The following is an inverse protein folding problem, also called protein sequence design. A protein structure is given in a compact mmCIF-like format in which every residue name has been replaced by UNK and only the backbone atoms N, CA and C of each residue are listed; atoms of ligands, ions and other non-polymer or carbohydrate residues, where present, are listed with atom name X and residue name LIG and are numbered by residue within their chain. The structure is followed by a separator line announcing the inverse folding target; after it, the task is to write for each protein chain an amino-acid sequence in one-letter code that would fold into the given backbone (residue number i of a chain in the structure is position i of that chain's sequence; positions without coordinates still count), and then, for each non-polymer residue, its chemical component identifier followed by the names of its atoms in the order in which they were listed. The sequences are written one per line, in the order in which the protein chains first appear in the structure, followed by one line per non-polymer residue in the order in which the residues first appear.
data_IF_136196300817
#
_entry.id   IF_136196300817
#
_cell.length_a   1.000
_cell.length_b   1.000
_cell.length_c   1.000
_cell.angle_alpha   90.00
_cell.angle_beta   90.00
_cell.angle_gamma   90.00
#
_symmetry.space_group_name_H-M   'P 1'
#
loop_
_entity.id
_entity.type
_entity.pdbx_description
1 polymer ?
#
# COMPACT_ATOMS: atom_id res chain seq x y z
N UNK A 1 -4.84 7.92 -33.37
CA UNK A 1 -6.03 8.39 -32.77
C UNK A 1 -5.99 7.06 -31.23
N UNK A 2 -5.88 5.76 -31.36
CA UNK A 2 -5.76 4.75 -30.55
C UNK A 2 -4.65 5.17 -29.13
N UNK A 3 -3.65 5.56 -30.09
CA UNK A 3 -2.20 6.16 -29.05
C UNK A 3 -3.31 7.20 -28.17
N UNK A 4 -3.49 7.80 -28.33
CA UNK A 4 -3.62 9.15 -27.87
C UNK A 4 -4.92 8.57 -26.56
N UNK A 5 -5.44 8.20 -27.11
CA UNK A 5 -7.12 7.76 -26.14
C UNK A 5 -6.40 6.72 -25.54
N UNK A 6 -5.13 5.62 -25.49
CA UNK A 6 -4.76 5.02 -24.54
C UNK A 6 -4.18 5.69 -23.77
N UNK A 7 -2.93 6.74 -23.90
CA UNK A 7 -2.74 7.82 -23.08
C UNK A 7 -3.38 8.59 -22.26
N UNK A 8 -4.31 9.10 -22.63
CA UNK A 8 -5.54 9.65 -21.69
C UNK A 8 -6.19 8.65 -20.90
N UNK A 9 -6.31 7.86 -21.16
CA UNK A 9 -7.02 6.49 -20.03
C UNK A 9 -5.84 6.16 -19.33
N UNK A 10 -4.85 5.95 -19.08
CA UNK A 10 -3.84 5.55 -18.62
C UNK A 10 -2.92 6.81 -17.78
N UNK A 11 -3.43 7.76 -18.15
CA UNK A 11 -3.48 9.03 -17.33
C UNK A 11 -4.69 9.62 -16.32
N UNK A 12 -6.01 8.89 -17.04
CA UNK A 12 -6.73 8.80 -15.49
C UNK A 12 -6.63 7.61 -14.73
N UNK A 13 -6.50 6.61 -14.94
CA UNK A 13 -5.81 5.74 -14.08
C UNK A 13 -4.64 5.99 -13.07
N UNK A 14 -3.77 6.68 -13.38
CA UNK A 14 -2.88 6.77 -12.52
C UNK A 14 -3.04 8.22 -11.83
N UNK A 15 -4.10 9.35 -12.29
CA UNK A 15 -4.57 9.84 -11.77
C UNK A 15 -5.50 9.75 -9.91
N UNK A 16 -6.76 8.49 -10.91
CA UNK A 16 -7.47 8.12 -9.96
C UNK A 16 -6.57 7.34 -9.16
N UNK A 17 -5.81 6.17 -9.08
CA UNK A 17 -5.00 5.79 -8.36
C UNK A 17 -4.18 6.90 -7.18
N UNK A 18 -3.55 7.73 -7.57
CA UNK A 18 -2.89 8.79 -6.74
C UNK A 18 -4.07 9.69 -5.59
N UNK A 19 -5.44 9.41 -6.12
CA UNK A 19 -6.38 9.99 -5.59
C UNK A 19 -6.71 9.43 -4.63
N UNK A 20 -6.84 8.18 -4.54
CA UNK A 20 -6.63 7.28 -3.28
C UNK A 20 -5.84 6.87 -2.91
N UNK A 21 -4.54 7.23 -3.31
CA UNK A 21 -2.89 7.26 -2.15
C UNK A 21 -2.93 8.26 -1.21
N UNK A 22 -3.61 9.57 -2.09
CA UNK A 22 -3.98 10.78 -0.76
C UNK A 22 -5.09 10.69 -0.37
N UNK A 23 -6.00 10.01 -0.21
CA UNK A 23 -7.01 9.88 0.38
C UNK A 23 -7.03 9.07 1.56
N UNK A 24 -5.73 7.87 1.81
CA UNK A 24 -5.38 7.03 2.78
C UNK A 24 -4.25 7.28 2.93
N UNK A 25 -3.23 8.58 2.66
CA UNK A 25 -2.20 8.94 3.07
C UNK A 25 -2.30 9.00 4.93
N UNK A 26 -3.07 9.08 5.48
CA UNK A 26 -3.17 9.20 7.18
C UNK A 26 -3.04 8.21 7.71
N UNK A 27 -3.22 6.98 6.79
CA UNK A 27 -2.89 5.67 7.38
C UNK A 27 -1.00 5.28 7.07
N UNK A 28 -0.60 6.36 6.78
CA UNK A 28 1.04 6.15 7.05
C UNK A 28 1.37 6.11 8.13
N UNK A 29 2.24 5.42 8.80
CA UNK A 29 2.76 5.26 10.04
C UNK A 29 4.29 5.60 9.84
N UNK A 30 4.95 6.73 10.72
CA UNK A 30 6.28 7.45 11.33
C UNK A 30 6.24 8.18 12.45
N UNK A 31 6.39 6.77 13.55
CA UNK A 31 6.84 7.76 14.95
C UNK A 31 7.82 6.57 15.80
N UNK A 32 8.66 7.22 15.92
CA UNK A 32 9.33 6.56 17.11
C UNK A 32 9.75 5.08 16.96
N UNK A 33 9.38 4.34 15.75
CA UNK A 33 9.57 2.93 15.77
C UNK A 33 10.89 2.64 14.68
N UNK A 34 11.25 1.65 14.79
CA UNK A 34 12.63 1.07 13.89
C UNK A 34 11.76 0.55 12.42
N UNK A 35 10.32 0.46 12.14
CA UNK A 35 9.97 0.75 10.87
C UNK A 35 8.71 1.92 10.67
N UNK A 36 9.01 2.13 9.25
CA UNK A 36 7.23 2.89 8.50
C UNK A 36 7.04 2.24 7.87
N UNK A 37 5.62 2.65 7.52
CA UNK A 37 4.61 2.08 6.89
C UNK A 37 4.04 3.50 5.65
N UNK A 38 4.38 3.37 4.59
CA UNK A 38 4.26 4.00 3.25
C UNK A 38 3.18 3.38 2.59
N UNK A 39 2.33 4.33 2.13
CA UNK A 39 1.28 4.03 1.18
C UNK A 39 1.38 3.95 -0.29
N UNK A 40 1.38 2.99 -0.90
CA UNK A 40 1.79 2.82 -2.73
C UNK A 40 1.27 3.99 -3.23
N UNK A 41 1.98 4.98 -3.85
CA UNK A 41 1.45 6.35 -4.50
C UNK A 41 1.24 6.24 -6.05
N UNK A 42 1.31 5.01 -6.94
CA UNK A 42 1.58 4.83 -8.45
C UNK A 42 1.66 3.62 -8.56
N UNK A 43 0.97 3.08 -9.66
CA UNK A 43 0.96 1.61 -10.52
C UNK A 43 2.61 1.26 -10.34
N UNK A 44 3.49 2.53 -10.88
CA UNK A 44 5.12 2.47 -10.65
C UNK A 44 5.66 1.93 -9.61
N UNK A 45 4.98 2.02 -8.49
CA UNK A 45 5.50 1.36 -7.24
C UNK A 45 5.44 0.31 -6.62
N UNK A 46 4.09 -0.45 -7.47
CA UNK A 46 4.06 -1.82 -7.33
C UNK A 46 4.71 -2.69 -8.17
N UNK A 47 4.98 -2.13 -9.53
CA UNK A 47 5.56 -2.90 -10.35
C UNK A 47 7.14 -3.40 -9.85
N UNK A 48 7.63 -2.23 -9.37
CA UNK A 48 9.18 -1.86 -8.55
C UNK A 48 9.33 -2.97 -7.14
N UNK A 49 8.23 -2.99 -6.36
CA UNK A 49 8.23 -3.63 -5.35
C UNK A 49 7.72 -5.03 -5.71
N UNK A 50 7.05 -5.21 -6.57
CA UNK A 50 7.10 -6.62 -6.51
C UNK A 50 8.41 -7.33 -8.07
N UNK A 51 9.23 -6.85 -8.33
CA UNK A 51 10.06 -7.00 -9.42
C UNK A 51 11.46 -7.68 -7.76
N UNK A 52 11.24 -6.30 -7.04
CA UNK A 52 12.43 -6.17 -6.25
C UNK A 52 12.53 -7.14 -5.25
N UNK A 53 11.00 -7.45 -4.55
CA UNK A 53 10.82 -8.48 -3.64
C UNK A 53 10.81 -10.07 -4.22
N UNK A 54 10.40 -10.30 -5.52
CA UNK A 54 9.90 -11.02 -6.33
C UNK A 54 8.77 -11.51 -5.70
N UNK A 55 8.02 -10.95 -5.60
CA UNK A 55 6.61 -11.39 -5.35
C UNK A 55 5.28 -10.76 -6.27
N UNK A 56 4.20 -10.95 -6.42
CA UNK A 56 3.26 -10.64 -7.33
C UNK A 56 2.42 -9.31 -7.40
N UNK A 57 2.62 -8.35 -6.44
CA UNK A 57 2.24 -7.03 -6.31
C UNK A 57 1.98 -6.20 -7.42
N UNK A 58 3.13 -6.42 -8.03
CA UNK A 58 2.97 -5.52 -9.53
C UNK A 58 1.85 -6.02 -10.56
N UNK A 59 2.32 -7.33 -10.02
CA UNK A 59 0.74 -7.99 -11.49
C UNK A 59 -0.33 -8.85 -10.48
N UNK A 60 -1.22 -9.27 -11.14
CA UNK A 60 -2.60 -10.05 -10.37
C UNK A 60 -3.17 -9.08 -10.31
N UNK A 61 -3.47 -7.73 -10.54
CA UNK A 61 -4.63 -6.71 -10.69
C UNK A 61 -4.63 -6.17 -9.61
N UNK A 62 -3.70 -5.92 -8.47
CA UNK A 62 -3.67 -5.10 -7.36
C UNK A 62 -3.76 -4.03 -7.46
N UNK A 63 -3.27 -2.78 -8.87
CA UNK A 63 -3.02 -1.68 -9.04
C UNK A 63 -4.70 -1.70 -9.14
N UNK A 64 -5.32 -2.01 -9.98
CA UNK A 64 -7.21 -1.82 -9.96
C UNK A 64 -7.77 -2.52 -8.71
N UNK A 65 -7.57 -2.94 -7.91
CA UNK A 65 -8.26 -3.08 -6.63
C UNK A 65 -7.61 -2.05 -5.68
N UNK A 66 -6.55 -1.35 -6.20
CA UNK A 66 -6.30 -0.17 -4.87
C UNK A 66 -7.38 1.01 -5.71
N UNK A 67 -6.82 1.17 -7.03
CA UNK A 67 -8.14 2.44 -7.80
C UNK A 67 -9.69 2.55 -7.32
N UNK A 68 -9.82 1.25 -7.21
CA UNK A 68 -11.23 1.07 -6.91
C UNK A 68 -11.40 1.02 -4.79
N UNK A 69 -10.79 0.80 -4.50
CA UNK A 69 -10.40 1.47 -2.86
C UNK A 69 -11.02 -0.29 -2.33
N UNK A 70 -10.80 -1.05 -3.13
CA UNK A 70 -11.24 -2.63 -2.74
C UNK A 70 -9.93 -2.96 -1.65
N UNK A 71 -8.47 -3.28 -2.14
CA UNK A 71 -7.35 -3.11 -1.98
C UNK A 71 -6.39 -2.26 -1.28
N UNK A 72 -6.07 -1.66 -0.70
CA UNK A 72 -4.90 -0.65 0.11
C UNK A 72 -3.79 -1.37 0.07
N UNK A 73 -2.58 -1.31 -0.82
CA UNK A 73 -1.10 -1.73 -0.38
C UNK A 73 -0.17 -0.63 0.34
N UNK A 74 0.21 -1.13 0.90
CA UNK A 74 1.32 -0.74 1.93
C UNK A 74 3.01 -1.23 2.14
N UNK A 75 3.67 -0.11 1.74
CA UNK A 75 5.04 -0.79 1.98
C UNK A 75 5.65 -0.71 3.13
N UNK A 76 6.30 -1.53 4.03
CA UNK A 76 7.08 -1.36 5.70
C UNK A 76 8.59 -1.33 5.12
N UNK A 77 9.24 -0.58 5.79
CA UNK A 77 10.36 -0.14 5.22
C UNK A 77 11.14 0.03 6.77
N UNK A 78 12.23 0.02 6.54
CA UNK A 78 13.13 0.66 8.10
C UNK A 78 13.75 2.28 7.64
N UNK A 79 13.68 2.82 8.59
CA UNK A 79 13.80 4.15 8.33
C UNK A 79 15.35 4.51 7.26
N UNK A 80 16.13 3.63 7.80
CA UNK A 80 17.67 3.57 7.02
C UNK A 80 17.98 2.54 6.05
N UNK A 81 17.79 2.19 4.98
CA UNK A 81 17.11 3.55 3.66
C UNK A 81 16.23 3.27 3.65
N UNK A 82 14.98 4.35 3.70
CA UNK A 82 13.62 3.84 3.44
C UNK A 82 13.29 3.68 2.28
N UNK A 83 13.67 3.61 1.20
CA UNK A 83 13.34 3.44 -0.37
C UNK A 83 13.66 2.48 -0.60
N UNK A 84 14.37 1.06 0.19
CA UNK A 84 14.19 -0.07 -0.07
C UNK A 84 13.46 -1.29 0.19
N UNK A 85 12.55 -1.64 -1.11
CA UNK A 85 11.36 -2.81 -0.79
C UNK A 85 12.30 -3.69 0.05
N UNK A 86 11.27 -3.76 1.11
CA UNK A 86 11.25 -5.06 2.74
C UNK A 86 10.45 -5.82 2.77
N UNK A 87 9.07 -5.09 2.89
CA UNK A 87 7.68 -6.15 3.37
C UNK A 87 6.57 -4.94 2.60
N UNK A 88 5.90 -6.11 1.68
CA UNK A 88 4.41 -5.73 1.50
C UNK A 88 3.51 -5.73 1.75
N UNK A 89 2.37 -5.14 2.65
CA UNK A 89 0.88 -5.18 3.50
C UNK A 89 0.19 -4.58 2.02
N UNK A 90 -1.09 -6.03 1.85
CA UNK A 90 -2.57 -5.80 1.47
C UNK A 90 -3.50 -5.52 2.60
N UNK A 91 -3.99 -4.06 2.41
CA UNK A 91 -5.10 -3.93 3.93
C UNK A 91 -6.08 -3.82 2.77
N UNK A 92 -7.41 -4.40 3.45
CA UNK A 92 -8.96 -4.06 3.83
C UNK A 92 -9.53 -2.95 4.03
N UNK A 93 -9.85 -1.75 3.49
CA UNK A 93 -10.11 -0.81 4.33
C UNK A 93 -12.12 -1.11 4.63
N UNK A 94 -12.57 -1.98 3.46
CA UNK A 94 -13.38 -2.45 4.71
C UNK A 94 -14.13 -3.61 4.83
N UNK A 95 -13.11 -4.38 5.12
CA UNK A 95 -13.22 -5.50 6.25
C UNK A 95 -12.08 -5.19 7.54
N UNK A 96 -11.24 -3.57 7.25
CA UNK A 96 -10.67 -3.17 8.64
C UNK A 96 -9.31 -4.17 8.75
N UNK A 97 -8.88 -5.14 8.21
CA UNK A 97 -8.09 -6.05 7.81
C UNK A 97 -6.86 -6.04 6.85
N UNK A 98 -5.93 -6.61 7.78
CA UNK A 98 -4.50 -7.03 6.56
C UNK A 98 -5.26 -8.78 6.10
N UNK A 99 -5.05 -8.69 4.62
CA UNK A 99 -5.40 -9.62 3.72
C UNK A 99 -3.62 -10.33 3.27
N UNK A 100 -2.48 -9.96 3.17
CA UNK A 100 -1.40 -9.86 3.33
C UNK A 100 -0.18 -9.62 3.13
N UNK A 101 0.72 -10.03 3.97
CA UNK A 101 1.96 -9.09 4.33
C UNK A 101 2.85 -10.37 3.91
N UNK A 102 3.71 -9.93 2.91
CA UNK A 102 4.85 -10.87 2.13
C UNK A 102 6.08 -9.84 2.19
N UNK A 103 7.17 -10.46 2.74
CA UNK A 103 8.91 -10.48 2.39
C UNK A 103 9.40 -10.93 1.15
N UNK A 104 10.51 -11.00 0.95
CA UNK A 104 11.17 -11.50 -0.16
C UNK A 104 11.02 -13.28 -0.80
N UNK A 105 10.00 -13.11 -2.13
CA UNK A 105 9.68 -14.42 -2.65
C UNK A 105 8.34 -14.62 -1.80
N UNK A 106 7.70 -14.32 -1.20
CA UNK A 106 5.97 -14.04 -0.67
C UNK A 106 6.39 -14.86 0.64
N UNK A 107 7.69 -14.94 1.43
CA UNK A 107 7.96 -15.34 2.59
C UNK A 107 7.24 -14.67 3.74
N UNK A 108 7.14 -15.34 4.35
CA UNK A 108 6.61 -14.57 5.70
C UNK A 108 7.62 -13.91 6.48
N UNK A 109 7.29 -12.61 6.53
CA UNK A 109 8.56 -11.49 7.16
C UNK A 109 8.30 -11.60 8.50
N UNK A 110 9.76 -11.56 9.42
CA UNK A 110 10.25 -11.77 10.62
C UNK A 110 9.52 -11.01 11.81
N UNK A 111 9.01 -12.24 12.94
CA UNK A 111 8.32 -12.04 14.06
C UNK A 111 8.45 -10.54 14.50
N UNK A 112 9.70 -9.44 14.39
CA UNK A 112 9.82 -8.28 15.13
C UNK A 112 8.47 -7.39 13.81
N UNK A 113 9.17 -7.45 12.44
CA UNK A 113 7.90 -6.90 11.44
C UNK A 113 6.74 -7.13 11.95
N UNK A 114 6.55 -8.76 11.85
CA UNK A 114 4.85 -8.78 12.07
C UNK A 114 4.42 -8.41 13.34
N UNK A 115 4.96 -8.43 14.46
CA UNK A 115 4.55 -7.56 15.39
C UNK A 115 3.76 -5.95 15.20
N UNK A 116 5.11 -5.33 14.33
CA UNK A 116 4.86 -4.15 14.02
C UNK A 116 3.84 -3.79 13.22
N UNK A 117 3.40 -4.50 12.31
CA UNK A 117 2.30 -4.71 11.65
C UNK A 117 0.85 -4.50 12.02
N UNK A 118 1.12 -5.61 12.95
CA UNK A 118 -0.64 -6.11 13.73
C UNK A 118 -0.52 -5.61 15.09
N UNK A 119 0.55 -5.09 15.80
CA UNK A 119 -0.09 -4.53 16.87
C UNK A 119 0.60 -3.16 17.14
N UNK A 120 1.16 -2.84 16.21
CA UNK A 120 1.54 -1.17 16.39
C UNK A 120 0.84 -0.34 15.05
N UNK A 121 1.31 -0.68 13.62
CA UNK A 121 0.41 -0.35 12.85
C UNK A 121 -1.18 -0.34 12.23
N UNK A 122 -1.79 -1.57 12.28
CA UNK A 122 -3.23 -1.87 12.09
C UNK A 122 -3.75 -1.28 12.73
N UNK A 123 -3.61 -1.60 14.51
CA UNK A 123 -4.50 -0.49 15.18
C UNK A 123 -4.66 1.32 14.58
N UNK A 124 -3.57 1.42 14.98
CA UNK A 124 -3.27 2.66 13.97
C UNK A 124 -4.44 3.32 12.95
N UNK A 125 -3.90 2.34 11.66
CA UNK A 125 -4.70 2.10 10.53
C UNK A 125 -6.16 2.22 10.67
N UNK A 126 -6.55 1.75 11.49
CA UNK A 126 -8.23 1.37 11.93
C UNK A 126 -8.85 2.40 12.17
N UNK A 127 -8.32 3.44 13.46
CA UNK A 127 -8.54 4.29 13.84
C UNK A 127 -8.39 5.78 12.97
N UNK A 128 -7.10 5.75 12.29
CA UNK A 128 -7.33 7.15 10.92
C UNK A 128 -8.87 6.79 10.42
N UNK A 129 -8.70 5.29 9.86
CA UNK A 129 -9.52 4.80 8.57
C UNK A 129 -10.92 5.70 9.47
N UNK A 130 -11.44 5.56 10.39
CA UNK A 130 -12.89 5.53 10.97
C UNK A 130 -13.25 7.30 11.04
N UNK A 131 -11.62 7.80 11.66
CA UNK A 131 -11.62 9.59 11.09
C UNK A 131 -12.09 10.00 9.98
N UNK A 132 -11.18 9.39 8.36
CA UNK A 132 -11.57 9.30 6.98
C UNK A 132 -12.98 8.85 6.43
N UNK A 133 -13.43 7.63 7.21
CA UNK A 133 -14.75 7.36 6.88
C UNK A 133 -15.49 8.87 7.51
N UNK A 134 -15.79 9.00 8.84
CA UNK A 134 -16.48 10.35 9.10
C UNK A 134 -16.40 11.75 8.54
N UNK A 135 -15.27 11.78 7.90
CA UNK A 135 -15.25 13.06 7.00
C UNK A 135 -16.08 12.78 5.62
N UNK A 136 -15.54 11.95 5.40
CA UNK A 136 -16.32 11.82 3.98
C UNK A 136 -18.18 11.22 4.07
N UNK A 137 -18.72 11.04 5.41
CA UNK A 137 -20.04 10.79 5.40
C UNK A 137 -20.78 12.23 5.44
#
# INVERSE_FOLDING_TARGET
AKAIQNEKKRKAFYDTFAAVANKYSGLEYDNKSVYIAVIAQSPAELIREGELLDHCVGRMGYDQKFAREESLIFFIRTKEPPDVPFVTVEYSPSRRKILQCYAYHDSTPDDGVLQFVNLTWLPYANKKLRKIQRSAA
#
